data_IF_266280014319
#
_entry.id   IF_266280014319
#
_cell.length_a   1.000
_cell.length_b   1.000
_cell.length_c   1.000
_cell.angle_alpha   90.00
_cell.angle_beta   90.00
_cell.angle_gamma   90.00
#
_symmetry.space_group_name_H-M   'P 1'
#
loop_
_entity.id
_entity.type
_entity.pdbx_description
1 polymer ?
#
# COMPACT_ATOMS: atom_id res chain seq x y z
N UNK A 1 11.23 -20.43 -0.66
CA UNK A 1 12.24 -20.56 0.63
C UNK A 1 13.02 -18.55 0.64
N UNK A 2 13.24 -17.97 1.64
CA UNK A 2 14.05 -17.00 1.71
C UNK A 2 15.08 -17.54 2.76
N UNK A 3 15.91 -16.90 2.32
CA UNK A 3 17.25 -17.15 2.78
C UNK A 3 17.64 -15.87 3.26
N UNK A 4 18.28 -15.99 4.77
CA UNK A 4 18.23 -14.96 5.71
C UNK A 4 20.08 -15.02 6.18
N UNK A 5 20.71 -13.37 6.25
CA UNK A 5 21.75 -13.89 6.68
C UNK A 5 22.04 -13.46 8.07
N UNK A 6 21.97 -14.66 9.10
CA UNK A 6 21.94 -13.85 10.55
C UNK A 6 23.78 -13.02 10.92
N UNK A 7 23.48 -11.76 11.09
CA UNK A 7 23.96 -10.74 11.37
C UNK A 7 25.20 -10.74 12.24
N UNK A 8 24.85 -11.32 13.69
CA UNK A 8 25.48 -11.51 14.87
C UNK A 8 26.51 -12.67 14.17
N UNK A 9 26.81 -13.86 13.45
CA UNK A 9 27.48 -14.75 13.28
C UNK A 9 27.76 -15.16 11.50
N UNK A 10 27.36 -14.24 10.79
CA UNK A 10 27.29 -14.06 9.25
C UNK A 10 26.95 -14.78 8.35
N UNK A 11 26.18 -15.83 9.70
CA UNK A 11 25.54 -17.50 8.20
C UNK A 11 24.83 -16.52 7.91
N UNK A 12 23.91 -18.03 6.48
CA UNK A 12 23.34 -18.11 5.94
C UNK A 12 22.20 -18.94 6.32
N UNK A 13 20.98 -18.89 6.31
CA UNK A 13 19.81 -19.56 7.14
C UNK A 13 18.71 -19.32 6.27
N UNK A 14 18.38 -20.34 6.36
CA UNK A 14 16.61 -20.30 5.78
C UNK A 14 15.28 -20.01 6.55
N UNK A 15 14.97 -19.22 6.17
CA UNK A 15 13.57 -19.32 6.84
C UNK A 15 12.65 -19.89 7.02
N UNK A 16 12.43 -20.79 8.30
CA UNK A 16 11.35 -21.66 8.04
C UNK A 16 9.63 -21.02 8.54
N UNK A 17 10.06 -20.39 9.22
CA UNK A 17 8.66 -19.56 10.03
C UNK A 17 9.11 -18.90 11.53
N UNK A 18 8.01 -18.38 11.79
CA UNK A 18 7.89 -17.54 13.03
C UNK A 18 7.69 -18.41 14.20
N UNK A 19 8.33 -18.21 15.07
CA UNK A 19 8.30 -19.06 16.11
C UNK A 19 7.76 -18.04 17.04
N UNK A 20 7.84 -16.82 17.23
CA UNK A 20 7.51 -15.67 18.22
C UNK A 20 7.39 -14.64 17.82
N UNK A 21 6.71 -13.60 18.77
CA UNK A 21 6.66 -12.25 17.65
C UNK A 21 7.93 -11.29 17.69
N UNK A 22 9.16 -12.09 18.18
CA UNK A 22 10.64 -11.77 17.99
C UNK A 22 11.45 -12.43 17.92
N UNK A 23 11.19 -13.86 17.54
CA UNK A 23 12.09 -14.97 17.13
C UNK A 23 11.49 -15.68 16.12
N UNK A 24 12.80 -15.91 14.73
CA UNK A 24 12.27 -16.81 13.81
C UNK A 24 13.03 -18.03 13.75
N UNK A 25 12.08 -18.88 13.44
CA UNK A 25 12.75 -20.52 13.22
C UNK A 25 13.12 -20.54 12.07
N UNK A 26 14.45 -20.89 11.82
CA UNK A 26 15.90 -20.55 10.54
C UNK A 26 16.12 -21.95 10.89
N UNK A 27 16.56 -22.59 9.56
CA UNK A 27 17.35 -23.85 8.92
C UNK A 27 18.79 -23.49 8.53
N UNK A 28 19.96 -23.56 9.04
CA UNK A 28 20.98 -23.93 8.99
C UNK A 28 21.57 -24.80 7.49
N UNK A 29 22.63 -24.06 6.61
CA UNK A 29 22.97 -25.20 5.84
C UNK A 29 23.40 -26.38 6.12
N UNK A 30 23.40 -26.66 7.39
CA UNK A 30 23.53 -28.58 7.82
C UNK A 30 22.32 -29.23 8.07
N UNK A 31 21.34 -28.31 7.97
CA UNK A 31 19.93 -28.52 7.96
C UNK A 31 19.16 -28.80 9.21
N UNK A 32 20.17 -27.95 10.39
CA UNK A 32 19.69 -28.04 11.97
C UNK A 32 18.62 -26.75 12.06
N UNK A 33 17.28 -26.74 12.40
CA UNK A 33 16.58 -25.65 12.72
C UNK A 33 17.05 -25.12 14.17
N UNK A 34 17.39 -23.64 14.14
CA UNK A 34 17.95 -22.97 14.97
C UNK A 34 16.64 -22.04 15.33
N UNK A 35 16.71 -20.81 16.44
CA UNK A 35 15.75 -19.65 16.84
C UNK A 35 16.73 -18.67 16.76
N UNK A 36 16.41 -17.42 16.04
CA UNK A 36 17.25 -16.38 15.99
C UNK A 36 16.07 -14.96 15.85
N UNK A 37 16.74 -14.05 16.82
CA UNK A 37 15.78 -12.89 16.99
C UNK A 37 15.43 -12.37 15.31
N UNK A 38 14.37 -12.17 15.22
CA UNK A 38 13.55 -11.42 14.06
C UNK A 38 14.92 -10.32 13.82
N UNK A 39 15.20 -9.61 14.56
CA UNK A 39 16.12 -8.39 14.58
C UNK A 39 17.57 -8.44 13.76
N UNK A 40 18.09 -9.97 14.57
CA UNK A 40 19.52 -10.30 14.07
C UNK A 40 19.72 -10.77 12.76
N UNK A 41 18.33 -11.50 11.92
CA UNK A 41 17.76 -11.51 10.77
C UNK A 41 17.83 -10.66 9.61
N UNK A 42 18.94 -10.64 8.36
CA UNK A 42 18.38 -10.08 7.27
C UNK A 42 18.46 -10.82 6.29
N UNK A 43 17.59 -10.24 5.05
CA UNK A 43 17.17 -10.90 4.16
C UNK A 43 18.70 -11.29 3.06
N UNK A 44 19.12 -12.59 2.90
CA UNK A 44 19.82 -12.66 1.74
C UNK A 44 19.41 -13.04 0.59
N UNK A 45 19.60 -12.84 -0.42
CA UNK A 45 19.36 -12.96 -1.73
C UNK A 45 21.25 -13.40 -2.72
N UNK A 46 20.96 -14.46 -3.05
CA UNK A 46 21.94 -14.88 -3.92
C UNK A 46 22.41 -14.02 -4.99
N UNK A 47 23.43 -13.57 -5.25
CA UNK A 47 23.32 -12.55 -6.68
C UNK A 47 23.72 -10.99 -6.28
N UNK A 48 22.65 -10.71 -5.52
CA UNK A 48 22.89 -8.97 -5.01
C UNK A 48 23.65 -8.54 -3.96
N UNK A 49 23.96 -9.47 -3.24
CA UNK A 49 25.00 -8.66 -1.99
C UNK A 49 24.09 -8.31 -0.90
N UNK A 50 24.20 -7.72 0.42
CA UNK A 50 23.82 -7.80 1.34
C UNK A 50 22.16 -6.68 1.18
N UNK A 51 21.15 -6.75 1.24
CA UNK A 51 20.12 -5.91 0.88
C UNK A 51 19.58 -5.60 2.35
N UNK A 52 19.64 -4.34 2.76
CA UNK A 52 19.26 -3.69 4.04
C UNK A 52 18.30 -4.09 4.60
N UNK A 53 17.13 -5.20 4.23
CA UNK A 53 15.75 -4.81 4.46
C UNK A 53 15.63 -6.36 5.70
N UNK A 54 15.86 -5.64 7.28
CA UNK A 54 15.11 -6.31 8.48
C UNK A 54 13.41 -7.02 7.81
N UNK A 55 13.39 -8.11 8.44
CA UNK A 55 11.73 -8.45 8.32
C UNK A 55 10.85 -7.74 9.42
N UNK A 56 9.92 -7.47 8.84
CA UNK A 56 9.21 -6.67 9.84
C UNK A 56 8.41 -7.12 11.16
N UNK A 57 8.23 -7.08 12.23
CA UNK A 57 7.49 -7.75 13.03
C UNK A 57 6.08 -8.21 13.14
N UNK A 58 5.55 -9.33 12.82
CA UNK A 58 4.01 -9.76 12.78
C UNK A 58 3.15 -9.22 13.98
N UNK A 59 2.97 -7.76 13.70
CA UNK A 59 1.79 -7.12 14.27
C UNK A 59 0.94 -5.81 13.82
N UNK A 60 0.94 -6.52 12.27
CA UNK A 60 -0.80 -5.62 11.74
C UNK A 60 -1.30 -6.56 10.74
N UNK A 61 -2.38 -6.85 11.27
CA UNK A 61 -3.45 -7.11 10.90
C UNK A 61 -3.78 -6.47 9.46
N UNK A 62 -3.18 -6.91 8.30
CA UNK A 62 -3.43 -6.55 6.87
C UNK A 62 -4.20 -7.22 6.01
N UNK A 63 -5.26 -7.85 5.35
CA UNK A 63 -5.81 -8.67 4.69
C UNK A 63 -4.76 -8.45 3.21
N UNK A 64 -4.08 -9.34 2.71
CA UNK A 64 -3.00 -9.95 1.98
C UNK A 64 -3.98 -10.43 0.66
N UNK A 65 -3.88 -8.94 0.08
CA UNK A 65 -4.18 -9.19 -1.61
C UNK A 65 -2.85 -10.05 -1.94
N UNK A 66 -3.74 -10.93 -2.26
CA UNK A 66 -2.79 -11.88 -2.99
C UNK A 66 -2.70 -11.84 -4.47
N UNK A 67 -2.39 -11.33 -5.05
CA UNK A 67 -2.02 -11.22 -6.79
C UNK A 67 -0.82 -10.54 -7.41
N UNK A 68 0.31 -10.95 -6.31
CA UNK A 68 1.68 -10.20 -7.67
C UNK A 68 1.56 -10.62 -8.89
N UNK A 69 0.98 -9.70 -10.05
CA UNK A 69 1.43 -10.21 -11.56
C UNK A 69 2.44 -8.82 -11.54
N UNK A 70 3.48 -9.29 -12.86
CA UNK A 70 5.22 -8.44 -12.63
C UNK A 70 5.02 -7.05 -13.16
N UNK A 71 5.95 -6.27 -12.48
CA UNK A 71 6.01 -5.20 -12.90
C UNK A 71 5.80 -4.46 -14.14
N UNK A 72 4.79 -4.09 -14.60
CA UNK A 72 4.58 -3.09 -16.03
C UNK A 72 4.80 -1.75 -15.14
N UNK A 73 5.95 -1.17 -15.72
CA UNK A 73 6.11 0.37 -15.41
C UNK A 73 5.27 1.71 -15.57
N UNK A 74 4.11 1.59 -14.71
CA UNK A 74 3.19 2.40 -14.52
C UNK A 74 2.93 2.71 -12.88
N UNK A 75 3.65 4.12 -12.37
CA UNK A 75 3.62 4.37 -11.27
C UNK A 75 1.65 4.32 -10.66
N UNK A 76 1.77 3.18 -9.75
CA UNK A 76 0.57 2.88 -9.35
C UNK A 76 -0.49 4.39 -8.90
N UNK A 77 -1.40 5.00 -9.72
CA UNK A 77 -2.17 5.79 -9.62
C UNK A 77 -2.31 5.99 -8.27
N UNK A 78 -1.82 7.01 -7.51
CA UNK A 78 -2.66 6.96 -6.21
C UNK A 78 -3.26 7.73 -5.94
N UNK A 79 -3.93 8.48 -7.26
CA UNK A 79 -5.09 9.35 -6.80
C UNK A 79 -6.28 7.97 -6.60
N UNK A 80 -7.05 9.06 -6.25
CA UNK A 80 -8.46 8.72 -5.81
C UNK A 80 -9.69 8.45 -6.86
N UNK A 81 -9.65 7.54 -7.16
CA UNK A 81 -11.22 7.25 -8.30
C UNK A 81 -12.35 7.95 -7.46
N UNK A 82 -12.69 9.44 -7.85
CA UNK A 82 -13.93 9.93 -7.61
C UNK A 82 -15.16 8.74 -7.78
N UNK A 83 -15.66 8.10 -8.94
CA UNK A 83 -16.65 7.49 -9.26
C UNK A 83 -16.63 6.50 -8.35
N UNK A 84 -15.57 5.39 -7.99
CA UNK A 84 -15.59 4.81 -7.00
C UNK A 84 -15.16 4.59 -5.51
N UNK A 85 -15.03 5.74 -5.17
CA UNK A 85 -14.34 6.72 -3.73
C UNK A 85 -15.97 6.67 -3.37
N UNK A 86 -15.51 6.24 -1.90
CA UNK A 86 -16.50 7.14 -0.99
C UNK A 86 -16.41 8.56 -0.61
N UNK A 87 -17.65 9.30 0.17
CA UNK A 87 -17.68 10.27 0.63
C UNK A 87 -16.70 10.77 1.67
N UNK A 88 -15.89 9.70 2.22
CA UNK A 88 -15.11 9.67 3.05
C UNK A 88 -13.68 9.86 2.60
N UNK A 89 -13.80 8.93 1.86
CA UNK A 89 -12.68 9.11 1.11
C UNK A 89 -11.88 10.14 0.19
N UNK A 90 -13.25 10.75 -0.02
CA UNK A 90 -12.92 11.84 -1.11
C UNK A 90 -12.85 13.63 0.31
N UNK A 91 -13.52 12.95 0.88
CA UNK A 91 -12.57 14.37 2.27
C UNK A 91 -11.73 14.16 3.40
N UNK A 92 -10.86 12.94 2.81
CA UNK A 92 -9.88 12.33 3.68
C UNK A 92 -8.95 13.21 2.38
N UNK A 93 -8.99 12.54 1.22
CA UNK A 93 -7.88 12.76 -0.11
C UNK A 93 -7.96 14.36 -0.62
N UNK A 94 -8.89 15.03 -0.37
CA UNK A 94 -8.72 16.54 -0.66
C UNK A 94 -9.12 17.57 0.38
N UNK A 95 -8.25 18.34 0.30
CA UNK A 95 -7.51 19.15 1.70
C UNK A 95 -8.83 20.22 0.66
N UNK A 96 -9.33 20.52 2.17
CA UNK A 96 -10.67 21.88 1.92
C UNK A 96 -11.80 21.22 1.30
N UNK A 97 -12.34 19.56 1.38
CA UNK A 97 -13.58 19.03 1.28
C UNK A 97 -13.56 18.18 2.25
N UNK A 98 -14.67 19.08 2.86
CA UNK A 98 -15.21 18.62 4.57
C UNK A 98 -16.13 17.30 3.75
N UNK A 99 -17.04 16.25 4.60
CA UNK A 99 -17.96 15.47 4.97
C UNK A 99 -19.10 15.91 3.81
N UNK A 100 -19.61 17.34 4.53
CA UNK A 100 -20.97 17.16 3.70
C UNK A 100 -20.71 17.85 2.51
N UNK A 101 -19.61 18.37 1.80
CA UNK A 101 -19.22 18.53 0.45
C UNK A 101 -18.94 17.47 -0.19
N UNK A 102 -18.14 16.33 0.61
CA UNK A 102 -18.16 14.93 -0.12
C UNK A 102 -19.64 14.58 -0.60
N UNK A 103 -20.13 14.60 0.22
CA UNK A 103 -21.81 14.08 0.33
C UNK A 103 -22.43 14.67 -1.28
N UNK A 104 -22.20 16.14 -1.08
CA UNK A 104 -22.80 16.84 -2.19
C UNK A 104 -21.87 16.22 -3.87
N UNK A 105 -20.73 15.55 -3.93
CA UNK A 105 -20.07 15.15 -4.97
C UNK A 105 -20.57 13.79 -4.99
N UNK A 106 -20.88 12.63 -4.45
CA UNK A 106 -22.06 11.66 -4.24
C UNK A 106 -23.70 11.82 -4.51
N UNK A 107 -24.20 13.15 -4.30
CA UNK A 107 -25.23 13.43 -4.70
C UNK A 107 -25.43 14.21 -6.20
N UNK A 108 -23.90 14.91 -6.58
CA UNK A 108 -23.75 15.14 -8.03
C UNK A 108 -23.54 13.95 -9.28
N UNK A 109 -23.05 12.81 -8.15
CA UNK A 109 -22.49 11.99 -9.22
C UNK A 109 -23.77 11.06 -9.49
N UNK A 110 -24.78 10.70 -8.10
CA UNK A 110 -26.00 10.41 -8.92
C UNK A 110 -26.75 11.17 -9.80
N UNK A 111 -26.94 12.51 -9.86
CA UNK A 111 -27.55 13.36 -10.61
C UNK A 111 -27.01 13.21 -12.22
N UNK A 112 -25.62 12.69 -12.03
CA UNK A 112 -25.26 12.31 -13.66
C UNK A 112 -25.82 11.56 -15.00
N UNK A 113 -25.71 11.46 -15.82
CA UNK A 113 -26.02 10.34 -16.42
C UNK A 113 -24.88 9.46 -16.36
N UNK A 114 -25.66 7.84 -16.08
CA UNK A 114 -24.60 6.73 -16.14
C UNK A 114 -24.01 6.71 -14.52
N UNK A 115 -24.64 7.62 -13.13
CA UNK A 115 -24.00 7.92 -11.57
C UNK A 115 -22.54 7.88 -11.91
N UNK A 116 -21.98 8.73 -12.66
CA UNK A 116 -20.42 8.73 -12.71
C UNK A 116 -20.24 10.08 -13.48
N UNK A 117 -19.15 10.11 -12.63
CA UNK A 117 -18.22 11.56 -13.03
C UNK A 117 -17.46 11.01 -14.52
N UNK A 118 -17.70 11.53 -15.88
CA UNK A 118 -17.03 11.88 -17.03
C UNK A 118 -16.11 12.30 -17.18
N UNK A 119 -15.97 14.12 -16.24
CA UNK A 119 -14.77 14.53 -16.45
C UNK A 119 -14.81 14.85 -14.74
N UNK A 120 -13.69 15.85 -14.59
CA UNK A 120 -13.14 16.28 -13.31
C UNK A 120 -13.92 18.02 -13.12
N UNK A 121 -14.62 18.41 -14.56
CA UNK A 121 -14.62 19.88 -14.27
C UNK A 121 -16.23 20.02 -13.83
N UNK A 122 -16.90 18.47 -14.02
CA UNK A 122 -18.19 18.23 -13.88
C UNK A 122 -18.11 18.80 -12.10
N UNK A 123 -16.99 18.74 -10.89
CA UNK A 123 -17.07 18.89 -9.76
C UNK A 123 -17.18 20.67 -8.97
N UNK A 124 -16.63 21.58 -10.76
CA UNK A 124 -17.23 22.65 -10.69
C UNK A 124 -18.40 23.34 -10.62
N UNK A 125 -19.46 22.29 -10.49
CA UNK A 125 -21.15 23.09 -9.97
C UNK A 125 -21.07 22.87 -8.69
N UNK A 126 -19.88 22.30 -7.46
CA UNK A 126 -19.93 22.40 -6.48
C UNK A 126 -19.46 23.68 -5.90
N UNK A 127 -20.17 24.59 -5.55
CA UNK A 127 -19.51 26.00 -5.29
C UNK A 127 -19.02 25.87 -3.47
N UNK A 128 -18.33 26.22 -3.25
CA UNK A 128 -17.16 26.09 -2.04
C UNK A 128 -16.52 25.08 -1.72
N UNK A 129 -15.73 24.83 -3.03
CA UNK A 129 -14.63 23.75 -2.73
C UNK A 129 -13.41 24.44 -4.10
N UNK A 130 -11.89 24.22 -3.83
CA UNK A 130 -10.82 25.14 -4.76
C UNK A 130 -10.73 23.97 -5.83
N UNK A 131 -11.26 23.97 -6.66
CA UNK A 131 -10.92 22.71 -7.93
C UNK A 131 -9.83 22.79 -8.14
N UNK A 132 -9.59 23.99 -8.36
CA UNK A 132 -8.10 24.35 -9.30
C UNK A 132 -7.34 24.28 -8.37
N UNK A 133 -6.62 24.22 -7.04
CA UNK A 133 -5.91 23.55 -5.91
C UNK A 133 -5.92 21.80 -6.21
N UNK A 134 -6.96 21.20 -5.90
CA UNK A 134 -7.12 19.69 -6.76
C UNK A 134 -6.59 19.21 -7.18
N UNK A 135 -6.56 19.89 -8.98
CA UNK A 135 -6.88 19.46 -9.58
C UNK A 135 -4.89 19.57 -9.72
N UNK A 136 -4.20 20.67 -9.65
CA UNK A 136 -2.94 20.68 -9.00
C UNK A 136 -2.37 20.18 -8.02
N UNK A 137 -2.90 19.65 -7.11
CA UNK A 137 -2.54 18.60 -6.49
C UNK A 137 -1.97 17.05 -6.94
N UNK A 138 -3.25 17.04 -8.33
CA UNK A 138 -3.18 15.91 -8.81
C UNK A 138 -3.53 14.55 -8.20
N UNK A 139 -4.56 14.48 -6.62
CA UNK A 139 -4.59 13.62 -6.15
C UNK A 139 -5.90 12.91 -6.47
N UNK A 140 -6.81 13.73 -7.41
CA UNK A 140 -7.93 12.56 -7.74
C UNK A 140 -7.97 12.28 -9.27
N UNK A 141 -9.24 11.32 -10.04
CA UNK A 141 -9.47 11.48 -11.19
C UNK A 141 -10.50 10.97 -11.36
N UNK A 142 -11.27 10.80 -12.37
CA UNK A 142 -12.41 9.78 -12.46
C UNK A 142 -11.79 9.12 -13.63
N UNK A 143 -12.05 7.70 -13.05
CA UNK A 143 -11.79 6.72 -14.14
C UNK A 143 -13.44 6.48 -14.95
N UNK A 144 -13.02 5.76 -15.83
CA UNK A 144 -13.71 5.11 -16.77
C UNK A 144 -15.27 4.22 -15.69
#
# INVERSE_FOLDING_TARGET
>A
MGLFQNTKNGQIVEFIGHHDKDWAMVKNSTGVVQYIALDDLVEYQVGVGRTDKKPQPQSAETPKDEDAIPETTIPIDTRLNLNAASAESIAKAVKGIGYATAKKIIELKMSLPGEKFQKLDQLRKIGRVDWDAVFKADLIYVGP
#
